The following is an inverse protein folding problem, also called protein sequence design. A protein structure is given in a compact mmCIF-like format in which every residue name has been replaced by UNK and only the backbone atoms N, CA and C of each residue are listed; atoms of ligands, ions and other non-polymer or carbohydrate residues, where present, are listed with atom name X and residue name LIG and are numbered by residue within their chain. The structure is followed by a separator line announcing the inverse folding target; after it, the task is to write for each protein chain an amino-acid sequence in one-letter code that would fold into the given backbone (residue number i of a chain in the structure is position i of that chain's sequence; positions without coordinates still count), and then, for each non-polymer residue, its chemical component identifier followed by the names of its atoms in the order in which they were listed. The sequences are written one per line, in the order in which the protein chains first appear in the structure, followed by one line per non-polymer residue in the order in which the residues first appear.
data_IF_388035472961
#
_entry.id   IF_388035472961
#
_cell.length_a   1.000
_cell.length_b   1.000
_cell.length_c   1.000
_cell.angle_alpha   90.00
_cell.angle_beta   90.00
_cell.angle_gamma   90.00
#
_symmetry.space_group_name_H-M   'P 1'
#
loop_
_entity.id
_entity.type
_entity.pdbx_description
1 polymer ?
#
# COMPACT_ATOMS: atom_id res chain seq x y z
N UNK A 1 -5.29 13.72 1.61
CA UNK A 1 -4.78 13.04 2.97
C UNK A 1 -5.43 13.79 4.33
N UNK A 2 -4.66 15.17 4.40
CA UNK A 2 -4.54 16.27 5.64
C UNK A 2 -6.39 16.47 5.58
N UNK A 3 -6.80 17.10 4.50
CA UNK A 3 -8.24 17.45 4.86
C UNK A 3 -9.56 16.69 4.88
N UNK A 4 -8.58 15.16 4.52
CA UNK A 4 -9.54 14.16 5.01
C UNK A 4 -9.41 13.55 5.93
N UNK A 5 -8.15 14.03 7.26
CA UNK A 5 -7.99 13.76 8.57
C UNK A 5 -7.17 12.44 8.26
N UNK A 6 -6.52 12.19 7.45
CA UNK A 6 -5.27 10.89 7.30
C UNK A 6 -4.11 11.20 7.46
N UNK A 7 -3.93 10.75 8.92
CA UNK A 7 -1.82 10.55 8.70
C UNK A 7 -1.46 10.41 8.05
N UNK A 8 -0.63 10.89 7.36
CA UNK A 8 0.63 10.12 6.63
C UNK A 8 2.02 10.72 6.72
N UNK A 9 2.13 10.76 8.50
CA UNK A 9 3.27 11.12 9.00
C UNK A 9 4.37 10.02 8.37
N UNK A 10 3.52 8.46 8.13
CA UNK A 10 4.86 7.69 7.87
C UNK A 10 4.83 7.53 6.18
N UNK A 11 4.57 8.39 5.47
CA UNK A 11 4.15 8.18 3.87
C UNK A 11 5.38 8.59 3.49
N UNK A 12 6.55 7.61 2.80
CA UNK A 12 7.54 8.01 2.52
C UNK A 12 7.77 8.52 1.46
N UNK A 13 9.00 9.18 0.44
CA UNK A 13 8.92 9.79 -0.58
C UNK A 13 10.48 9.29 -0.87
N UNK A 14 10.68 9.17 -2.13
CA UNK A 14 11.54 8.89 -3.23
C UNK A 14 11.68 9.83 -4.18
N UNK A 15 13.20 10.29 -4.58
CA UNK A 15 13.76 10.91 -6.23
C UNK A 15 14.03 9.77 -6.66
N UNK A 16 14.05 8.76 -6.69
CA UNK A 16 14.65 7.71 -7.33
C UNK A 16 13.65 7.42 -8.31
N UNK A 17 12.08 7.44 -7.99
CA UNK A 17 11.61 6.92 -9.26
C UNK A 17 10.23 7.93 -9.08
N UNK A 18 9.26 7.76 -10.43
CA UNK A 18 8.19 8.69 -10.46
C UNK A 18 6.87 8.18 -9.65
N UNK A 19 5.96 8.45 -8.68
CA UNK A 19 4.52 8.12 -8.27
C UNK A 19 4.27 7.15 -9.35
N UNK A 20 3.59 6.22 -8.37
CA UNK A 20 2.08 5.34 -9.49
C UNK A 20 1.49 6.11 -10.29
N UNK A 21 1.30 5.21 -11.79
CA UNK A 21 0.90 6.19 -12.56
C UNK A 21 -0.12 5.03 -13.35
N UNK A 22 -1.10 5.05 -13.23
CA UNK A 22 -2.68 4.62 -14.15
C UNK A 22 -2.76 5.45 -15.41
N UNK A 23 -2.99 4.84 -16.46
CA UNK A 23 -3.56 5.41 -18.04
C UNK A 23 -4.84 4.08 -17.75
N UNK A 24 -5.74 5.15 -17.82
CA UNK A 24 -7.45 4.30 -18.04
C UNK A 24 -7.97 4.97 -18.99
N UNK A 25 -7.91 4.21 -20.52
CA UNK A 25 -9.39 4.23 -21.44
C UNK A 25 -9.78 3.48 -21.61
N UNK A 26 -11.06 4.55 -21.52
CA UNK A 26 -12.47 3.80 -21.97
C UNK A 26 -12.57 3.05 -23.56
N UNK A 27 -13.03 2.50 -23.52
CA UNK A 27 -13.27 1.86 -25.37
C UNK A 27 -14.44 2.04 -25.85
N UNK A 28 -15.01 1.90 -26.87
CA UNK A 28 -15.83 2.19 -27.58
C UNK A 28 -17.62 1.52 -27.15
N UNK A 29 -17.01 -0.20 -26.53
CA UNK A 29 -18.32 -0.65 -25.77
C UNK A 29 -17.88 0.00 -23.92
N UNK A 30 -17.83 1.26 -23.84
CA UNK A 30 -17.01 1.54 -22.48
C UNK A 30 -16.72 0.98 -20.95
N UNK A 31 -16.05 -0.34 -21.91
CA UNK A 31 -15.08 -1.03 -21.18
C UNK A 31 -13.72 -0.02 -20.62
N UNK A 32 -13.37 -0.24 -19.59
CA UNK A 32 -12.20 0.53 -18.89
C UNK A 32 -10.90 -0.60 -19.31
N UNK A 33 -9.85 -0.39 -20.09
CA UNK A 33 -8.30 -0.57 -19.98
C UNK A 33 -7.73 0.12 -18.92
N UNK A 34 -7.21 -0.54 -18.36
CA UNK A 34 -6.08 -0.15 -17.43
C UNK A 34 -4.41 -0.59 -17.77
N UNK A 35 -3.74 0.38 -17.78
CA UNK A 35 -2.18 0.26 -18.00
C UNK A 35 -1.42 1.03 -16.87
N UNK A 36 -0.66 0.21 -15.84
CA UNK A 36 -0.36 0.47 -15.07
C UNK A 36 1.51 0.70 -14.92
N UNK A 37 2.30 1.71 -14.61
CA UNK A 37 3.56 1.55 -14.15
C UNK A 37 3.53 1.69 -12.71
N UNK A 38 3.79 0.77 -11.78
CA UNK A 38 3.90 0.66 -10.36
C UNK A 38 5.12 1.58 -9.86
N UNK A 39 5.58 2.82 -10.27
CA UNK A 39 6.71 3.99 -9.62
C UNK A 39 7.14 3.11 -8.36
N UNK A 40 7.05 4.36 -7.76
CA UNK A 40 7.37 4.00 -6.21
C UNK A 40 6.42 2.94 -4.97
N UNK A 41 5.62 2.18 -5.70
CA UNK A 41 4.90 1.53 -5.24
C UNK A 41 5.76 0.65 -5.41
N UNK A 42 6.27 -0.22 -6.06
CA UNK A 42 6.79 -0.96 -6.01
C UNK A 42 8.63 -1.08 -5.42
N UNK A 43 8.89 0.15 -4.42
CA UNK A 43 10.01 0.34 -3.96
C UNK A 43 9.75 -0.19 -2.79
N UNK A 44 8.09 -0.45 -1.93
CA UNK A 44 8.00 -0.43 -0.97
C UNK A 44 8.37 -1.83 -0.73
N UNK A 45 9.33 -2.05 0.39
CA UNK A 45 10.11 -2.93 1.12
C UNK A 45 9.47 -3.95 2.71
N UNK A 46 9.48 -5.13 2.37
CA UNK A 46 8.91 -5.80 3.55
C UNK A 46 9.89 -5.18 5.02
N UNK A 47 11.02 -4.46 4.88
CA UNK A 47 11.77 -3.65 5.98
C UNK A 47 10.83 -2.72 6.40
N UNK A 48 10.68 -1.85 5.01
CA UNK A 48 9.83 -0.19 5.47
C UNK A 48 8.66 -0.98 6.54
N UNK A 49 8.14 -1.86 6.52
CA UNK A 49 6.90 -2.38 7.11
C UNK A 49 7.13 -2.75 8.56
N UNK A 50 8.36 -3.51 8.74
CA UNK A 50 8.76 -3.80 9.55
C UNK A 50 9.24 -2.57 10.75
N UNK A 51 9.73 -1.62 10.11
CA UNK A 51 10.28 -0.44 10.77
C UNK A 51 8.92 0.33 11.40
N UNK A 52 7.91 0.29 10.51
CA UNK A 52 6.77 1.18 10.76
C UNK A 52 5.88 -0.10 11.77
N UNK A 53 5.82 -1.02 11.77
CA UNK A 53 5.26 -1.72 12.28
C UNK A 53 5.43 -1.66 13.94
N UNK A 54 6.47 -1.24 14.25
CA UNK A 54 7.27 -1.41 15.69
C UNK A 54 5.80 -0.37 16.26
N UNK A 55 5.29 0.80 15.58
CA UNK A 55 4.31 1.87 16.08
C UNK A 55 3.22 1.09 16.16
N UNK A 56 2.68 -0.06 15.92
CA UNK A 56 2.07 -0.54 15.57
C UNK A 56 0.96 -0.99 17.05
N UNK A 57 -0.34 -0.71 17.47
CA UNK A 57 -0.87 -0.99 18.94
C UNK A 57 -2.27 -2.16 18.89
N UNK A 58 -2.67 -2.69 19.38
CA UNK A 58 -3.28 -3.27 19.23
C UNK A 58 -4.94 -2.91 20.40
N UNK A 59 -6.01 -2.70 19.86
CA UNK A 59 -7.09 -3.62 18.79
C UNK A 59 -6.98 -2.21 17.79
N UNK A 60 -6.70 -3.03 16.31
CA UNK A 60 -6.69 -2.15 15.56
C UNK A 60 -7.42 -3.04 14.30
N UNK A 61 -6.96 -2.16 12.85
CA UNK A 61 -7.32 -2.99 11.77
C UNK A 61 -6.41 -2.70 10.88
N UNK A 62 -5.63 -3.61 10.25
CA UNK A 62 -4.71 -3.63 9.07
C UNK A 62 -5.31 -3.99 7.97
N UNK A 63 -5.63 -2.92 6.78
CA UNK A 63 -5.79 -3.35 5.69
C UNK A 63 -4.69 -3.32 4.20
N UNK A 64 -4.66 -3.98 3.44
CA UNK A 64 -3.89 -3.90 2.23
C UNK A 64 -4.34 -4.63 0.84
N UNK A 65 -3.83 -4.27 -0.09
CA UNK A 65 -4.10 -4.90 -1.29
C UNK A 65 -2.87 -5.11 -2.02
N UNK A 66 -2.90 -5.56 -3.33
CA UNK A 66 -1.91 -6.10 -3.81
C UNK A 66 -1.17 -5.04 -4.87
N UNK A 67 -1.36 -3.96 -5.02
CA UNK A 67 -0.74 -2.99 -5.77
C UNK A 67 0.66 -2.39 -5.51
N UNK A 68 1.43 -3.03 -4.48
CA UNK A 68 3.07 -3.67 -3.77
C UNK A 68 3.31 -4.75 -3.92
N UNK A 69 4.67 -5.13 -4.43
CA UNK A 69 5.21 -6.31 -3.76
C UNK A 69 4.38 -7.40 -3.02
N UNK A 70 4.07 -8.09 -3.25
CA UNK A 70 2.99 -9.39 -3.01
C UNK A 70 4.23 -10.15 -1.54
N UNK A 71 5.28 -10.04 -1.41
CA UNK A 71 5.73 -10.30 -0.06
C UNK A 71 5.74 -9.18 0.77
N UNK A 72 5.98 -8.10 0.22
CA UNK A 72 5.49 -6.40 1.32
C UNK A 72 4.16 -6.41 1.80
N UNK A 73 3.17 -6.82 1.59
CA UNK A 73 1.79 -6.88 1.65
C UNK A 73 1.70 -8.46 2.34
N UNK A 74 2.12 -9.47 2.09
CA UNK A 74 2.10 -10.78 3.19
C UNK A 74 2.89 -10.47 4.13
N UNK A 75 4.50 -9.73 4.45
CA UNK A 75 4.71 -9.33 5.50
C UNK A 75 3.86 -8.55 6.39
N UNK A 76 3.39 -7.78 5.99
CA UNK A 76 1.80 -6.36 6.91
C UNK A 76 1.63 -7.67 7.19
N UNK A 77 0.61 -8.29 6.93
CA UNK A 77 -0.52 -9.09 7.36
C UNK A 77 0.29 -10.21 8.24
N UNK A 78 1.28 -10.53 8.25
CA UNK A 78 1.93 -11.56 9.51
C UNK A 78 2.03 -11.04 10.23
N UNK A 79 2.57 -9.96 9.91
CA UNK A 79 3.15 -9.07 11.47
C UNK A 79 2.07 -8.25 12.22
N UNK A 80 0.73 -7.87 11.30
CA UNK A 80 -0.61 -7.86 12.10
C UNK A 80 -1.32 -8.64 12.82
N UNK A 81 -1.03 -10.17 11.88
CA UNK A 81 -1.94 -11.13 12.69
C UNK A 81 -1.02 -11.95 14.25
N UNK A 82 0.56 -11.33 14.39
CA UNK A 82 0.88 -11.55 14.88
C UNK A 82 1.14 -11.04 16.73
N UNK A 83 0.57 -9.78 15.73
CA UNK A 83 0.19 -8.73 16.57
C UNK A 83 -1.40 -8.38 17.52
N UNK A 84 -2.02 -9.14 17.06
CA UNK A 84 -3.68 -9.60 17.38
C UNK A 84 -4.28 -8.39 16.67
N UNK A 85 -3.62 -7.65 15.61
CA UNK A 85 -4.75 -6.83 14.68
C UNK A 85 -5.97 -7.51 13.64
N UNK A 86 -7.01 -7.40 13.58
CA UNK A 86 -7.62 -8.09 12.56
C UNK A 86 -6.98 -7.40 10.69
N UNK A 87 -6.49 -8.50 10.46
CA UNK A 87 -6.28 -8.45 8.39
C UNK A 87 -6.97 -8.63 7.95
N UNK A 88 -7.04 -7.34 6.80
CA UNK A 88 -7.65 -7.29 5.66
C UNK A 88 -6.88 -7.06 3.99
N UNK A 89 -6.78 -8.35 3.34
CA UNK A 89 -6.92 -7.74 2.02
C UNK A 89 -7.83 -8.26 1.08
N UNK A 90 -7.88 -7.09 -0.16
CA UNK A 90 -8.84 -6.46 -0.95
C UNK A 90 -8.33 -7.10 -2.36
#
# INVERSE_FOLDING_TARGET
WRVEGVDCSQVRQTAETPTMAGIIIRDAMGENRIITDPGANARLTTTDVEIFAATWKSPAILLTQLEIPVETAARAIAIGKARGLMTIQN
#
